data_IF_453175837175
#
_entry.id   IF_453175837175
#
_cell.length_a   1.000
_cell.length_b   1.000
_cell.length_c   1.000
_cell.angle_alpha   90.00
_cell.angle_beta   90.00
_cell.angle_gamma   90.00
#
_symmetry.space_group_name_H-M   'P 1'
#
loop_
_entity.id
_entity.type
_entity.pdbx_description
1 polymer ?
#
# COMPACT_ATOMS: atom_id res chain seq x y z
N UNK A 1 9.48 -17.78 12.21
CA UNK A 1 8.79 -18.51 10.91
C UNK A 1 8.94 -16.96 9.82
N UNK A 2 8.99 -17.00 8.74
CA UNK A 2 8.96 -15.71 8.15
C UNK A 2 7.68 -14.89 8.00
N UNK A 3 7.87 -13.30 8.11
CA UNK A 3 6.65 -12.85 8.00
C UNK A 3 6.60 -12.67 6.35
N UNK A 4 5.02 -12.96 7.03
CA UNK A 4 3.94 -13.60 6.18
C UNK A 4 2.87 -12.56 5.61
N UNK A 5 3.07 -12.53 4.25
CA UNK A 5 1.57 -11.31 3.86
C UNK A 5 0.47 -11.92 3.38
N UNK A 6 -0.58 -11.75 2.94
CA UNK A 6 -1.74 -12.92 2.69
C UNK A 6 -2.68 -12.20 1.58
N UNK A 7 -3.34 -12.92 0.74
CA UNK A 7 -4.01 -12.04 -0.01
C UNK A 7 -5.30 -12.16 0.76
N UNK A 8 -6.04 -10.32 0.93
CA UNK A 8 -6.79 -10.06 1.89
C UNK A 8 -8.10 -10.13 0.86
N UNK A 9 -9.34 -10.28 1.36
CA UNK A 9 -10.73 -10.84 0.38
C UNK A 9 -11.29 -9.29 0.49
N UNK A 10 -10.74 -8.11 1.12
CA UNK A 10 -12.14 -7.07 1.31
C UNK A 10 -11.00 -6.00 0.93
N UNK A 11 -10.94 -5.84 -0.51
CA UNK A 11 -10.39 -4.62 -1.13
C UNK A 11 -10.54 -2.83 -0.11
N UNK A 12 -11.51 -2.72 0.70
CA UNK A 12 -12.21 -1.49 0.69
C UNK A 12 -11.97 -1.81 2.70
N UNK A 13 -11.21 -3.08 3.22
CA UNK A 13 -10.63 -3.04 4.29
C UNK A 13 -9.68 -3.82 4.41
N UNK A 14 -8.69 -3.92 3.64
CA UNK A 14 -7.09 -4.60 4.13
C UNK A 14 -6.49 -4.58 5.50
N UNK A 15 -6.74 -5.75 5.99
CA UNK A 15 -6.01 -5.90 7.21
C UNK A 15 -4.46 -5.83 6.98
N UNK A 16 -3.90 -5.39 8.74
CA UNK A 16 -2.60 -5.56 8.76
C UNK A 16 -1.91 -6.94 7.68
N UNK A 17 -0.77 -6.65 6.83
CA UNK A 17 -0.04 -8.11 6.60
C UNK A 17 -1.23 -8.48 5.69
N UNK A 18 -1.75 -7.89 5.19
CA UNK A 18 -2.65 -8.32 3.81
C UNK A 18 -2.49 -7.13 2.42
N UNK A 19 -2.46 -7.71 1.43
CA UNK A 19 -2.97 -7.46 0.02
C UNK A 19 -3.93 -7.58 -0.51
N UNK A 20 -4.32 -6.47 -1.19
CA UNK A 20 -5.88 -6.62 -2.16
C UNK A 20 -5.98 -6.21 -3.55
N UNK A 21 -6.94 -6.25 -4.35
CA UNK A 21 -6.23 -5.14 -5.60
C UNK A 21 -8.26 -5.34 -6.02
N UNK A 22 -8.72 -4.51 -6.74
CA UNK A 22 -10.10 -4.07 -6.78
C UNK A 22 -9.80 -2.95 -8.42
N UNK A 23 -11.12 -3.18 -9.06
CA UNK A 23 -10.94 -2.51 -10.35
C UNK A 23 -11.25 -1.47 -9.87
N UNK A 24 -11.31 -0.03 -10.84
CA UNK A 24 -11.29 0.77 -10.03
C UNK A 24 -13.15 1.77 -10.27
N UNK A 25 -12.86 2.12 -8.87
CA UNK A 25 -14.47 3.03 -8.63
C UNK A 25 -14.90 3.94 -9.79
N UNK A 26 -15.12 4.82 -10.50
CA UNK A 26 -15.45 5.90 -11.21
C UNK A 26 -16.03 6.73 -10.29
N UNK A 27 -15.12 8.25 -10.05
CA UNK A 27 -15.06 9.54 -9.46
C UNK A 27 -16.68 9.86 -9.26
N UNK A 28 -17.11 10.37 -8.71
CA UNK A 28 -18.71 10.91 -8.34
C UNK A 28 -18.47 11.99 -9.68
N UNK A 29 -19.99 12.59 -9.72
CA UNK A 29 -20.48 13.80 -10.45
C UNK A 29 -19.45 15.18 -10.11
N UNK A 30 -19.24 14.90 -8.84
CA UNK A 30 -18.36 16.49 -8.53
C UNK A 30 -16.97 16.23 -8.64
N UNK A 31 -16.52 14.91 -9.48
CA UNK A 31 -15.04 14.72 -9.89
C UNK A 31 -14.09 14.16 -8.90
N UNK A 32 -14.60 13.90 -7.32
CA UNK A 32 -13.78 13.27 -6.11
C UNK A 32 -13.58 12.10 -6.65
N UNK A 33 -12.10 11.49 -6.36
CA UNK A 33 -11.45 10.39 -6.05
C UNK A 33 -12.24 9.66 -5.43
N UNK A 34 -13.02 8.41 -5.93
CA UNK A 34 -13.65 7.64 -4.47
C UNK A 34 -12.33 6.36 -4.15
N UNK A 35 -12.48 5.64 -2.91
CA UNK A 35 -11.61 4.48 -2.39
C UNK A 35 -12.11 3.13 -3.60
N UNK A 36 -10.98 2.94 -4.29
CA UNK A 36 -11.16 1.81 -4.42
C UNK A 36 -10.33 0.73 -3.67
N UNK A 37 -9.69 0.94 -2.61
CA UNK A 37 -8.80 0.25 -1.59
C UNK A 37 -9.25 1.05 -0.57
N UNK A 38 -8.97 0.24 0.47
CA UNK A 38 -8.68 1.38 1.58
C UNK A 38 -8.15 0.14 2.99
N UNK A 39 -7.19 0.96 3.67
CA UNK A 39 -6.64 -0.44 4.41
C UNK A 39 -7.21 -0.02 5.86
N UNK A 40 -7.46 -1.22 6.73
CA UNK A 40 -7.70 -0.87 8.37
C UNK A 40 -7.22 0.24 8.76
N UNK A 41 -7.28 0.84 10.15
CA UNK A 41 -6.83 1.90 10.51
C UNK A 41 -5.35 1.88 11.04
N UNK A 42 -4.41 2.56 11.10
CA UNK A 42 -2.64 2.70 10.95
C UNK A 42 -2.99 3.11 12.66
N UNK A 43 -1.68 2.18 13.30
CA UNK A 43 -1.51 2.09 14.34
C UNK A 43 0.60 1.98 14.93
N UNK A 44 0.76 1.61 13.30
CA UNK A 44 2.35 1.87 13.16
C UNK A 44 2.27 1.50 11.77
N UNK A 45 1.46 1.17 11.03
CA UNK A 45 1.51 0.69 9.73
C UNK A 45 1.59 1.14 8.60
N UNK A 46 2.24 1.27 7.47
CA UNK A 46 2.01 1.53 6.36
C UNK A 46 1.25 0.84 5.17
N UNK A 47 1.04 1.68 4.37
CA UNK A 47 0.26 1.04 3.26
C UNK A 47 1.02 1.44 1.97
N UNK A 48 0.84 0.88 1.24
CA UNK A 48 1.76 0.89 -0.59
C UNK A 48 0.10 0.70 -1.06
N UNK A 49 0.26 1.84 -2.34
CA UNK A 49 -0.79 2.04 -3.30
C UNK A 49 -0.20 1.51 -4.17
N UNK A 50 -0.82 1.13 -5.44
CA UNK A 50 -0.23 1.21 -6.82
C UNK A 50 -1.81 1.21 -7.76
N UNK A 51 -1.23 1.90 -8.98
CA UNK A 51 -2.07 1.41 -9.93
C UNK A 51 -1.77 0.35 -11.12
N UNK A 52 -2.27 -0.45 -11.43
CA UNK A 52 -2.31 -1.60 -13.00
C UNK A 52 -1.45 -1.18 -13.63
N UNK A 53 -0.57 -1.62 -14.50
CA UNK A 53 -0.21 -0.83 -16.10
C UNK A 53 -1.47 -0.48 -17.13
N UNK A 54 -2.40 -0.85 -16.81
CA UNK A 54 -3.69 -0.63 -17.40
C UNK A 54 -4.85 0.79 -17.39
N UNK A 55 -4.11 1.19 -16.14
CA UNK A 55 -4.98 2.34 -14.98
C UNK A 55 -6.65 1.93 -14.72
N UNK A 56 -6.37 0.34 -15.01
CA UNK A 56 -8.22 0.53 -14.47
C UNK A 56 -8.45 -0.55 -12.80
N UNK A 57 -7.44 -0.49 -12.23
CA UNK A 57 -7.42 -1.56 -11.33
C UNK A 57 -6.29 -0.75 -10.23
N UNK A 58 -6.93 -0.56 -8.89
CA UNK A 58 -6.02 0.20 -7.64
C UNK A 58 -5.42 -1.19 -6.35
N UNK A 59 -4.35 -1.33 -6.24
CA UNK A 59 -3.35 -2.44 -5.92
C UNK A 59 -3.18 -1.57 -4.04
N UNK A 60 -3.55 -2.70 -3.38
CA UNK A 60 -2.99 -1.80 -2.02
C UNK A 60 -2.43 -2.91 -1.45
N UNK A 61 -1.18 -2.78 -0.53
CA UNK A 61 -0.55 -3.64 0.51
C UNK A 61 -0.16 -3.23 1.28
N UNK A 62 -0.80 -3.87 2.83
CA UNK A 62 -0.64 -2.81 4.07
C UNK A 62 0.26 -3.57 5.02
N UNK A 63 1.29 -3.19 5.51
CA UNK A 63 2.16 -3.18 6.02
C UNK A 63 2.25 -3.12 7.71
N UNK A 64 2.39 -3.82 8.52
CA UNK A 64 2.87 -3.81 9.77
C UNK A 64 4.13 -3.83 10.56
N UNK A 65 4.63 -3.63 11.00
CA UNK A 65 5.79 -4.09 12.14
C UNK A 65 5.99 -5.11 12.44
N UNK A 66 4.97 -6.28 12.65
CA UNK A 66 4.98 -7.24 13.19
C UNK A 66 4.23 -7.73 12.51
N UNK A 67 4.04 -9.34 11.97
CA UNK A 67 3.00 -9.63 11.66
C UNK A 67 2.11 -10.53 13.05
N UNK A 68 1.08 -11.16 12.73
CA UNK A 68 0.31 -11.70 13.78
C UNK A 68 1.04 -13.16 14.73
N UNK A 69 2.41 -13.30 13.54
CA UNK A 69 3.03 -14.05 14.81
C UNK A 69 4.12 -13.84 15.25
N UNK A 70 4.34 -12.51 15.03
CA UNK A 70 5.05 -11.74 15.73
C UNK A 70 6.67 -11.65 14.67
N UNK A 71 6.84 -12.44 13.86
CA UNK A 71 7.66 -12.10 13.11
C UNK A 71 8.19 -10.82 12.90
N UNK A 72 9.15 -9.79 12.75
CA UNK A 72 9.10 -8.56 12.20
C UNK A 72 9.76 -8.15 11.08
N UNK A 73 9.02 -7.51 10.52
CA UNK A 73 8.80 -6.75 8.52
C UNK A 73 10.58 -6.71 8.45
N UNK A 74 11.23 -7.15 7.48
CA UNK A 74 12.81 -6.99 7.40
C UNK A 74 13.05 -6.62 5.75
N UNK A 75 14.46 -6.59 5.76
CA UNK A 75 14.72 -5.98 4.09
C UNK A 75 14.21 -7.46 3.17
N UNK A 76 14.27 -9.19 4.03
CA UNK A 76 14.42 -10.12 3.02
C UNK A 76 12.88 -10.10 2.82
N UNK A 77 12.16 -9.50 3.04
CA UNK A 77 10.62 -9.81 2.45
C UNK A 77 10.20 -8.39 1.75
N UNK A 78 11.19 -7.60 1.68
CA UNK A 78 10.70 -6.41 0.63
C UNK A 78 10.50 -7.15 -1.00
N UNK A 79 11.18 -8.18 -1.56
CA UNK A 79 10.81 -8.99 -2.72
C UNK A 79 9.73 -9.81 -2.68
N UNK A 80 8.93 -10.27 -1.28
CA UNK A 80 7.52 -10.90 -1.86
C UNK A 80 6.26 -9.50 -1.82
N UNK A 81 6.94 -8.31 -1.61
CA UNK A 81 6.00 -6.87 -1.60
C UNK A 81 6.08 -6.17 -2.94
N UNK A 82 7.42 -7.00 -3.51
CA UNK A 82 7.41 -6.44 -5.11
C UNK A 82 7.03 -7.24 -6.10
N UNK A 83 6.79 -8.89 -5.64
CA UNK A 83 6.27 -10.07 -6.36
C UNK A 83 4.93 -10.14 -6.25
N UNK A 84 4.15 -9.40 -5.24
CA UNK A 84 2.50 -8.98 -4.93
C UNK A 84 2.45 -7.61 -6.38
N UNK A 85 3.03 -6.73 -6.03
CA UNK A 85 2.99 -5.70 -7.11
C UNK A 85 3.23 -5.99 -8.69
N UNK A 86 4.63 -6.89 -9.47
CA UNK A 86 4.62 -6.78 -10.16
C UNK A 86 3.77 -8.41 -11.24
N UNK A 87 3.15 -9.25 -9.81
CA UNK A 87 1.74 -10.04 -9.75
C UNK A 87 0.78 -9.64 -10.24
N UNK A 88 0.53 -8.52 -9.71
CA UNK A 88 -0.84 -7.60 -10.20
C UNK A 88 -0.07 -6.53 -11.71
N UNK A 89 0.47 -6.68 -11.87
CA UNK A 89 1.08 -6.17 -12.93
C UNK A 89 0.75 -4.40 -12.75
N UNK A 90 1.58 -4.08 -11.86
CA UNK A 90 1.46 -2.73 -11.56
C UNK A 90 2.32 -1.56 -12.35
N UNK A 91 1.97 -0.44 -12.40
CA UNK A 91 2.53 0.88 -12.89
C UNK A 91 3.65 1.12 -12.05
N UNK A 92 5.19 0.85 -12.30
CA UNK A 92 6.32 1.38 -11.41
C UNK A 92 6.11 3.32 -11.38
N UNK A 93 5.83 3.92 -11.91
CA UNK A 93 5.64 5.47 -11.82
C UNK A 93 4.07 5.97 -11.27
N UNK A 94 3.33 4.85 -10.78
CA UNK A 94 1.89 5.26 -9.98
C UNK A 94 1.95 4.57 -8.87
N UNK A 95 2.84 4.31 -7.93
CA UNK A 95 3.36 4.19 -6.41
C UNK A 95 2.95 5.00 -5.46
N UNK A 96 2.71 4.78 -4.62
CA UNK A 96 2.97 5.79 -2.86
C UNK A 96 3.16 4.32 -1.90
N UNK A 97 3.08 5.32 -0.82
CA UNK A 97 3.65 5.26 0.53
C UNK A 97 3.14 5.96 1.25
N UNK A 98 1.86 5.48 2.13
CA UNK A 98 1.44 6.46 2.78
C UNK A 98 1.48 5.80 4.66
N UNK A 99 1.32 6.58 5.72
CA UNK A 99 1.23 6.25 6.95
C UNK A 99 2.38 6.67 7.79
N UNK A 100 2.67 6.11 9.09
CA UNK A 100 3.59 5.74 9.82
C UNK A 100 4.91 5.53 9.54
N UNK A 101 5.40 6.20 8.44
CA UNK A 101 6.86 6.34 7.98
C UNK A 101 7.73 6.67 8.99
N UNK A 102 8.08 7.47 9.61
CA UNK A 102 8.81 8.00 10.85
C UNK A 102 9.06 6.81 11.76
N UNK A 103 8.13 6.31 12.09
CA UNK A 103 8.02 5.04 13.46
C UNK A 103 8.88 3.60 12.20
N UNK A 104 8.03 3.81 11.17
CA UNK A 104 9.29 2.49 10.10
C UNK A 104 10.82 2.81 10.33
N UNK A 105 11.03 3.72 9.58
CA UNK A 105 12.39 4.36 10.06
C UNK A 105 13.24 4.57 10.94
N UNK A 106 12.47 4.64 12.44
CA UNK A 106 12.82 4.24 13.53
C UNK A 106 13.31 2.96 13.46
N UNK A 107 12.02 2.32 13.68
CA UNK A 107 12.22 0.65 14.22
C UNK A 107 12.20 -0.32 13.15
N UNK A 108 12.55 0.04 11.70
CA UNK A 108 12.67 -0.84 10.82
C UNK A 108 13.53 -0.44 9.70
N UNK A 109 14.36 0.53 10.18
CA UNK A 109 15.70 1.42 9.20
C UNK A 109 15.88 0.58 7.84
N UNK A 110 16.56 -0.63 8.16
CA UNK A 110 16.90 -1.20 7.21
C UNK A 110 16.19 -1.81 5.87
N UNK A 111 14.98 -2.18 6.66
CA UNK A 111 13.83 -2.57 5.70
C UNK A 111 12.74 -1.46 4.62
N UNK A 112 12.88 -0.60 5.75
CA UNK A 112 12.23 0.48 5.13
C UNK A 112 13.05 1.22 4.40
N UNK A 113 14.36 1.24 4.20
CA UNK A 113 15.26 1.60 3.14
C UNK A 113 15.61 0.71 1.81
N UNK A 114 15.52 -0.57 2.10
CA UNK A 114 15.32 -1.44 1.16
C UNK A 114 13.47 -1.19 0.48
N UNK A 115 12.74 -1.13 1.56
CA UNK A 115 11.71 -1.24 0.32
C UNK A 115 11.45 0.46 -0.34
N UNK A 116 12.07 1.65 -0.39
CA UNK A 116 12.08 2.72 -0.98
C UNK A 116 13.37 2.13 -2.00
N UNK A 117 14.12 1.77 -1.56
CA UNK A 117 15.16 1.09 -2.88
C UNK A 117 14.46 0.93 -4.05
N UNK A 118 13.69 -0.42 -3.67
CA UNK A 118 13.01 -1.55 -4.53
C UNK A 118 11.98 -0.10 -5.49
N UNK A 119 11.27 0.29 -4.70
CA UNK A 119 10.53 1.36 -4.87
C UNK A 119 10.89 2.81 -5.27
N UNK A 120 11.63 3.05 -6.23
CA UNK A 120 12.35 4.03 -6.64
C UNK A 120 11.57 5.33 -7.05
N UNK A 121 10.18 5.23 -7.56
CA UNK A 121 9.12 6.16 -7.67
C UNK A 121 8.29 6.54 -7.06
N UNK A 122 8.17 6.07 -5.74
CA UNK A 122 6.86 5.45 -5.05
C UNK A 122 6.76 7.47 -3.79
N UNK A 123 5.77 7.55 -4.38
CA UNK A 123 5.95 8.81 -3.60
C UNK A 123 5.46 8.84 -2.09
N UNK A 124 5.74 9.80 -1.15
CA UNK A 124 6.21 9.38 0.35
C UNK A 124 4.91 10.12 1.29
N UNK A 125 3.89 9.34 1.69
CA UNK A 125 2.60 10.47 2.36
C UNK A 125 2.78 10.09 4.10
N UNK A 126 4.26 10.78 4.69
CA UNK A 126 4.37 10.72 5.98
C UNK A 126 3.13 11.21 6.90
N UNK A 127 2.41 10.42 7.13
CA UNK A 127 0.53 11.10 8.38
C UNK A 127 1.08 10.30 9.64
N UNK A 128 0.11 10.56 10.55
CA UNK A 128 -0.22 9.81 11.89
C UNK A 128 -0.94 8.28 11.41
N UNK A 129 -1.74 8.03 12.70
CA UNK A 129 -2.81 7.07 12.61
C UNK A 129 -3.66 7.63 11.79
N UNK A 130 -4.37 6.62 11.38
CA UNK A 130 -6.03 6.94 10.28
C UNK A 130 -5.67 5.50 9.82
N UNK A 131 -7.35 6.32 9.12
CA UNK A 131 -7.36 4.84 8.27
C UNK A 131 -7.69 5.81 6.83
N UNK A 132 -6.60 5.06 5.98
CA UNK A 132 -6.23 5.87 4.58
C UNK A 132 -6.53 4.44 3.13
N UNK A 133 -6.72 5.17 2.16
CA UNK A 133 -6.64 4.66 1.20
C UNK A 133 -6.56 4.93 -0.53
N UNK A 134 -7.06 4.53 -1.23
CA UNK A 134 -6.23 4.66 -2.69
C UNK A 134 -7.60 4.97 -3.58
N UNK A 135 -7.51 5.83 -4.85
CA UNK A 135 -8.09 5.60 -5.96
C UNK A 135 -8.11 5.99 -6.71
N UNK A 136 -8.46 6.21 -8.67
CA UNK A 136 -7.59 6.49 -9.34
C UNK A 136 -8.85 7.99 -9.53
N UNK A 137 -8.38 9.02 -9.75
CA UNK A 137 -9.39 10.45 -10.05
C UNK A 137 -9.73 10.46 -11.67
N UNK A 138 -10.21 11.13 -11.67
CA UNK A 138 -10.90 11.40 -13.51
C UNK A 138 -9.42 11.84 -14.39
N UNK A 139 -8.56 12.20 -13.81
CA UNK A 139 -7.49 12.29 -14.73
C UNK A 139 -6.47 11.71 -14.60
N UNK A 140 -7.31 10.25 -14.44
CA UNK A 140 -6.26 9.14 -14.60
C UNK A 140 -4.89 8.74 -13.61
N UNK A 141 -4.89 9.84 -12.59
CA UNK A 141 -3.71 9.73 -11.62
C UNK A 141 -4.19 8.69 -10.43
N UNK A 142 -3.62 8.13 -9.75
CA UNK A 142 -3.64 7.34 -8.17
C UNK A 142 -3.38 8.17 -7.45
N UNK A 143 -4.53 8.46 -6.60
CA UNK A 143 -4.65 9.63 -5.39
C UNK A 143 -4.78 8.84 -4.26
N UNK A 144 -4.39 9.20 -2.74
CA UNK A 144 -4.71 9.08 -1.38
C UNK A 144 -6.09 9.44 -1.69
N UNK A 145 -6.94 8.57 -0.66
CA UNK A 145 -8.26 9.07 0.07
C UNK A 145 -8.42 8.96 1.44
N UNK A 146 -9.01 9.57 2.30
CA UNK A 146 -8.51 10.09 3.75
C UNK A 146 -10.46 9.76 4.15
#
# INVERSE_FOLDING_TARGET
MPYTINAGAAPLAIAECEWAAAANVAPTAGGDTQPTIQFTAFTSCIGIAAQNAAGTQVIGVHLAIYDAANNQFSAADVPTVVAILQGQNYNPNSVFIIGETAVWQASVQAAYNALIAALPNAQIYSLADGTYGAGISAGGALEPTY
#
